data_IF_265692229850
#
_entry.id   IF_265692229850
#
_cell.length_a   1.000
_cell.length_b   1.000
_cell.length_c   1.000
_cell.angle_alpha   90.00
_cell.angle_beta   90.00
_cell.angle_gamma   90.00
#
_symmetry.space_group_name_H-M   'P 1'
#
loop_
_entity.id
_entity.type
_entity.pdbx_description
1 polymer ?
#
# COMPACT_ATOMS: atom_id res chain seq x y z
N UNK A 1 -3.11 24.01 -10.43
CA UNK A 1 -4.50 22.86 -9.32
C UNK A 1 -3.76 22.27 -8.51
N UNK A 2 -2.20 22.00 -8.44
CA UNK A 2 -1.45 21.35 -7.18
C UNK A 2 -1.86 22.15 -5.82
N UNK A 3 -2.69 23.44 -5.95
CA UNK A 3 -2.27 24.15 -4.74
C UNK A 3 -3.49 24.05 -4.00
N UNK A 4 -4.95 23.27 -4.45
CA UNK A 4 -5.70 23.33 -3.44
C UNK A 4 -6.21 21.82 -2.74
N UNK A 5 -4.79 21.17 -3.41
CA UNK A 5 -4.64 19.96 -2.53
C UNK A 5 -3.73 19.58 -1.07
N UNK A 6 -2.86 21.17 -1.42
CA UNK A 6 -1.31 21.29 -0.52
C UNK A 6 -1.56 21.84 0.86
N UNK A 7 -2.66 22.50 0.87
CA UNK A 7 -2.98 23.34 2.08
C UNK A 7 -4.05 22.59 3.09
N UNK A 8 -4.89 21.75 2.75
CA UNK A 8 -5.64 21.24 3.73
C UNK A 8 -5.52 19.80 4.49
N UNK A 9 -5.05 18.85 3.35
CA UNK A 9 -4.29 17.82 3.40
C UNK A 9 -3.55 17.14 4.60
N UNK A 10 -2.45 18.35 4.82
CA UNK A 10 -0.95 18.11 5.31
C UNK A 10 -1.39 18.83 6.92
N UNK A 11 -2.81 18.24 7.23
CA UNK A 11 -2.89 18.79 8.52
C UNK A 11 -2.02 17.62 9.91
N UNK A 12 -1.85 18.22 10.46
CA UNK A 12 -1.12 17.43 11.43
C UNK A 12 -2.33 17.10 12.77
N UNK A 13 -3.34 16.86 12.60
CA UNK A 13 -4.29 16.09 13.06
C UNK A 13 -3.96 14.73 13.29
N UNK A 14 -4.12 14.21 14.12
CA UNK A 14 -4.00 12.78 14.85
C UNK A 14 -5.25 12.02 14.55
N UNK A 15 -6.42 12.23 14.11
CA UNK A 15 -7.75 11.80 14.45
C UNK A 15 -7.74 11.80 13.04
N UNK A 16 -8.97 11.42 12.34
CA UNK A 16 -9.75 11.45 11.29
C UNK A 16 -10.89 12.22 11.16
N UNK A 17 -11.00 13.62 10.07
CA UNK A 17 -11.87 14.22 9.52
C UNK A 17 -13.15 13.39 9.18
N UNK A 18 -14.49 14.01 9.91
CA UNK A 18 -15.69 13.67 9.00
C UNK A 18 -16.12 11.72 9.01
N UNK A 19 -15.69 11.12 9.70
CA UNK A 19 -15.19 9.47 9.43
C UNK A 19 -16.01 8.82 9.23
N UNK A 20 -17.50 9.33 9.07
CA UNK A 20 -18.64 8.54 8.78
C UNK A 20 -19.18 9.36 7.53
N UNK A 21 -19.12 10.13 7.19
CA UNK A 21 -19.60 10.80 5.57
C UNK A 21 -18.58 10.61 5.05
N UNK A 22 -19.99 9.95 3.86
CA UNK A 22 -19.23 9.45 2.55
C UNK A 22 -18.70 10.74 1.80
N UNK A 23 -17.46 11.05 1.65
CA UNK A 23 -16.82 11.96 0.56
C UNK A 23 -16.96 11.65 -1.08
N UNK A 24 -17.75 12.69 -1.42
CA UNK A 24 -17.68 12.67 -3.01
C UNK A 24 -16.58 13.10 -3.90
N UNK A 25 -16.26 12.36 -4.79
CA UNK A 25 -15.35 12.12 -5.81
C UNK A 25 -15.78 12.40 -7.23
N UNK A 26 -14.58 12.68 -7.81
CA UNK A 26 -15.30 12.70 -9.53
C UNK A 26 -16.10 11.52 -9.92
N UNK A 27 -16.18 10.22 -9.44
CA UNK A 27 -17.13 9.36 -10.26
C UNK A 27 -17.33 8.33 -8.65
N UNK A 28 -18.44 7.41 -8.66
CA UNK A 28 -18.15 6.38 -7.59
C UNK A 28 -17.18 5.61 -7.55
N UNK A 29 -17.53 4.68 -6.54
CA UNK A 29 -16.24 3.53 -6.04
C UNK A 29 -16.06 2.79 -7.00
N UNK A 30 -17.41 1.87 -7.23
CA UNK A 30 -17.14 0.76 -8.51
C UNK A 30 -16.90 1.40 -9.87
N UNK A 31 -17.35 2.72 -10.45
CA UNK A 31 -16.67 2.81 -11.33
C UNK A 31 -15.24 3.00 -11.55
N UNK A 32 -14.86 4.08 -10.49
CA UNK A 32 -13.34 3.93 -10.35
C UNK A 32 -12.61 3.32 -10.20
N UNK A 33 -13.15 2.38 -9.99
CA UNK A 33 -12.57 0.33 -9.66
C UNK A 33 -12.29 -0.26 -11.01
N UNK A 34 -13.47 -0.14 -11.48
CA UNK A 34 -13.55 -0.79 -12.99
C UNK A 34 -12.84 0.19 -14.38
N UNK A 35 -12.33 1.49 -13.90
CA UNK A 35 -11.61 2.12 -14.57
C UNK A 35 -10.22 1.95 -14.78
N UNK A 36 -9.62 1.61 -13.36
CA UNK A 36 -8.49 1.35 -12.89
C UNK A 36 -7.99 0.20 -13.61
N UNK A 37 -8.89 -0.74 -13.22
CA UNK A 37 -8.42 -2.60 -13.20
C UNK A 37 -8.79 -2.79 -14.75
N UNK A 38 -9.71 -1.75 -15.88
CA UNK A 38 -9.67 -1.62 -17.50
C UNK A 38 -8.03 -1.11 -18.39
N UNK A 39 -7.49 0.18 -17.19
CA UNK A 39 -7.04 0.57 -17.73
C UNK A 39 -7.74 1.88 -18.94
N UNK A 40 -8.74 2.32 -18.05
CA UNK A 40 -9.28 3.78 -18.97
C UNK A 40 -8.88 4.85 -18.42
N UNK A 41 -8.43 5.73 -18.96
CA UNK A 41 -8.01 7.17 -19.27
C UNK A 41 -8.83 8.04 -19.67
N UNK A 42 -10.16 8.46 -18.83
CA UNK A 42 -10.73 9.52 -18.78
C UNK A 42 -10.21 10.88 -17.97
N UNK A 43 -9.64 11.84 -18.77
CA UNK A 43 -9.51 13.00 -18.48
C UNK A 43 -9.94 14.10 -18.26
N UNK A 44 -11.55 13.49 -17.41
CA UNK A 44 -12.78 13.95 -16.64
C UNK A 44 -12.14 14.12 -15.34
N UNK A 45 -11.78 12.93 -15.10
CA UNK A 45 -11.97 12.30 -13.49
C UNK A 45 -10.30 12.29 -13.01
N UNK A 46 -10.30 12.64 -11.70
CA UNK A 46 -9.14 12.63 -10.68
C UNK A 46 -9.42 11.09 -10.77
N UNK A 47 -8.23 10.20 -11.29
CA UNK A 47 -7.61 8.79 -10.52
C UNK A 47 -6.45 8.60 -10.04
N UNK A 48 -6.08 8.17 -9.09
CA UNK A 48 -5.06 7.06 -8.57
C UNK A 48 -4.49 5.93 -9.89
N UNK A 49 -3.28 5.97 -10.50
CA UNK A 49 -2.55 5.28 -11.15
C UNK A 49 -1.69 4.03 -10.21
N UNK A 50 -2.19 3.17 -10.83
CA UNK A 50 -1.07 1.86 -9.83
C UNK A 50 0.57 2.12 -10.49
N UNK A 51 1.12 2.61 -9.43
CA UNK A 51 2.46 2.09 -9.80
C UNK A 51 3.10 0.98 -9.85
N UNK A 52 3.57 0.15 -11.09
CA UNK A 52 4.37 -1.16 -11.01
C UNK A 52 3.57 -2.01 -10.65
N UNK A 53 2.26 -2.29 -10.34
CA UNK A 53 1.36 -3.34 -10.49
C UNK A 53 0.65 -3.63 -11.79
N UNK A 54 0.73 -4.26 -12.11
CA UNK A 54 -0.01 -5.22 -13.16
C UNK A 54 -1.22 -5.41 -12.66
N UNK A 55 -2.59 -5.17 -13.43
CA UNK A 55 -3.77 -5.42 -13.53
C UNK A 55 -4.03 -7.19 -12.96
N UNK A 56 -3.35 -7.79 -13.47
CA UNK A 56 -3.99 -9.49 -13.62
C UNK A 56 -3.10 -9.53 -11.65
N UNK A 57 -1.80 -9.16 -11.75
CA UNK A 57 -0.79 -8.81 -10.22
C UNK A 57 -2.15 -9.08 -9.37
N UNK A 58 -2.91 -7.79 -9.41
CA UNK A 58 -4.35 -7.26 -8.20
C UNK A 58 -5.61 -8.06 -8.32
N UNK A 59 -5.94 -8.63 -9.32
CA UNK A 59 -6.46 -10.10 -9.60
C UNK A 59 -6.74 -11.16 -9.03
N UNK A 60 -5.19 -11.85 -9.50
CA UNK A 60 -4.56 -12.95 -8.41
C UNK A 60 -4.67 -12.53 -7.23
N UNK A 61 -4.01 -11.65 -6.37
CA UNK A 61 -3.98 -11.52 -5.00
C UNK A 61 -5.67 -11.47 -4.92
N UNK A 62 -6.32 -10.80 -5.25
CA UNK A 62 -7.49 -10.54 -4.71
C UNK A 62 -8.56 -12.01 -4.59
N UNK A 63 -8.03 -13.14 -5.92
CA UNK A 63 -8.59 -14.12 -5.93
C UNK A 63 -7.73 -15.40 -4.94
N UNK A 64 -6.83 -15.12 -4.16
CA UNK A 64 -6.05 -15.19 -3.40
C UNK A 64 -6.56 -15.50 -2.16
N UNK A 65 -6.22 -14.02 -1.74
CA UNK A 65 -7.53 -13.70 -0.53
C UNK A 65 -8.80 -14.11 -0.39
N UNK A 66 -9.70 -14.03 -1.74
CA UNK A 66 -11.10 -14.45 -1.14
C UNK A 66 -11.57 -16.11 -1.22
N UNK A 67 -10.06 -16.75 -1.75
CA UNK A 67 -10.50 -17.77 -1.68
C UNK A 67 -10.22 -18.41 -0.29
N UNK A 68 -9.35 -17.95 0.59
CA UNK A 68 -9.10 -18.03 1.59
C UNK A 68 -9.79 -17.51 2.93
N UNK A 69 -10.66 -16.87 2.40
CA UNK A 69 -11.67 -15.92 3.52
C UNK A 69 -11.52 -15.07 4.05
N UNK A 70 -9.97 -14.91 3.18
CA UNK A 70 -9.48 -12.94 3.68
C UNK A 70 -10.18 -11.78 3.56
N UNK A 71 -10.75 -12.25 2.41
CA UNK A 71 -11.37 -11.17 2.01
C UNK A 71 -12.70 -10.84 1.17
N UNK A 72 -13.67 -10.76 2.08
CA UNK A 72 -15.16 -10.43 1.97
C UNK A 72 -16.07 -9.38 0.82
N UNK A 73 -16.88 -9.46 0.66
CA UNK A 73 -17.83 -8.80 -0.37
C UNK A 73 -18.42 -8.35 0.91
N UNK A 74 -18.52 -6.41 1.39
CA UNK A 74 -19.33 -6.26 2.35
C UNK A 74 -19.45 -4.86 2.13
N UNK A 75 -20.81 -4.33 2.43
CA UNK A 75 -21.39 -2.51 2.37
C UNK A 75 -21.51 -1.73 1.10
N UNK A 76 -21.77 -2.59 -0.46
CA UNK A 76 -21.88 -2.45 -1.49
C UNK A 76 -20.19 -2.02 -1.96
N UNK A 77 -19.37 -2.51 -1.66
CA UNK A 77 -18.00 -2.30 -1.95
C UNK A 77 -17.36 -3.74 -2.22
N UNK A 78 -16.55 -3.42 -3.50
CA UNK A 78 -16.18 -5.34 -4.18
C UNK A 78 -14.76 -5.18 -3.23
N UNK A 79 -14.85 -6.63 -3.58
CA UNK A 79 -13.09 -7.55 -2.30
C UNK A 79 -12.43 -5.97 -3.51
N UNK A 80 -11.94 -6.10 -5.02
CA UNK A 80 -11.01 -5.36 -5.42
C UNK A 80 -10.78 -3.61 -4.62
N UNK A 81 -12.09 -3.33 -5.05
CA UNK A 81 -12.29 -2.18 -4.58
C UNK A 81 -11.43 -1.31 -3.11
N UNK A 82 -11.61 -2.96 -1.98
CA UNK A 82 -10.99 -3.05 -0.81
C UNK A 82 -9.58 -2.65 -1.06
N UNK A 83 -9.00 -3.95 -1.51
CA UNK A 83 -7.55 -3.60 -2.15
C UNK A 83 -7.53 -2.69 -3.28
N UNK A 84 -7.70 -2.45 -3.49
CA UNK A 84 -7.18 -0.42 -4.01
C UNK A 84 -7.28 0.22 -2.64
N UNK A 85 -8.22 0.36 -2.13
CA UNK A 85 -7.93 0.98 -1.22
C UNK A 85 -6.29 1.09 -0.18
N UNK A 86 -6.08 -0.22 -0.11
CA UNK A 86 -4.94 -0.23 0.45
C UNK A 86 -3.60 0.08 -0.29
N UNK A 87 -3.52 -0.61 -1.59
CA UNK A 87 -2.26 -0.39 -2.56
C UNK A 87 -2.36 1.20 -2.86
N UNK A 88 -2.98 2.32 -2.59
CA UNK A 88 -2.67 3.36 -2.99
C UNK A 88 -2.89 4.15 -1.73
N UNK A 89 -3.32 3.58 -0.73
CA UNK A 89 -2.78 4.00 0.95
C UNK A 89 -1.55 4.18 0.93
N UNK A 90 -0.93 2.45 0.50
CA UNK A 90 0.65 2.35 0.91
C UNK A 90 1.58 3.03 -0.23
N UNK A 91 1.20 3.21 -1.29
CA UNK A 91 1.99 3.69 -2.84
C UNK A 91 1.93 5.21 -2.56
N UNK A 92 1.00 6.10 -2.20
CA UNK A 92 0.64 7.11 -1.82
C UNK A 92 1.24 8.20 -0.84
N UNK A 93 1.24 7.26 0.61
CA UNK A 93 1.58 7.41 2.04
C UNK A 93 0.29 8.61 1.70
N UNK A 94 -1.10 8.96 1.80
CA UNK A 94 -2.09 9.53 1.87
C UNK A 94 -2.68 8.87 3.14
N UNK A 95 -3.54 10.01 3.51
CA UNK A 95 -4.54 9.90 4.58
C UNK A 95 -5.81 8.77 3.89
N UNK A 96 -6.76 8.14 5.00
CA UNK A 96 -8.11 7.55 5.00
C UNK A 96 -8.88 8.76 3.68
N UNK A 97 -8.88 9.57 4.04
CA UNK A 97 -9.38 10.97 4.17
C UNK A 97 -9.17 11.44 2.40
N UNK A 98 -7.88 10.90 1.77
CA UNK A 98 -8.05 11.22 0.05
C UNK A 98 -8.29 9.79 -0.40
N UNK A 99 -8.01 8.97 0.09
CA UNK A 99 -8.70 7.58 -0.92
C UNK A 99 -10.34 7.61 -1.03
N UNK A 100 -10.77 7.98 0.17
CA UNK A 100 -12.02 8.06 0.51
C UNK A 100 -12.81 9.28 -0.58
N UNK A 101 -12.66 10.16 -0.52
CA UNK A 101 -12.42 10.97 -2.05
C UNK A 101 -12.90 10.38 -3.08
N UNK A 102 -11.44 9.60 -3.41
CA UNK A 102 -11.22 8.90 -4.77
C UNK A 102 -12.37 7.89 -5.12
N UNK A 103 -12.58 7.22 -4.09
CA UNK A 103 -13.38 5.95 -4.47
C UNK A 103 -15.30 6.55 -3.89
N UNK A 104 -15.28 7.83 -3.57
CA UNK A 104 -16.39 7.91 -3.15
C UNK A 104 -16.90 7.75 -1.87
N UNK A 105 -16.14 7.38 -1.13
CA UNK A 105 -16.80 6.40 0.57
C UNK A 105 -16.23 7.52 1.65
N UNK A 106 -17.08 6.91 3.03
CA UNK A 106 -16.76 7.73 4.14
C UNK A 106 -15.07 6.90 4.53
N UNK A 107 -14.42 7.48 5.15
CA UNK A 107 -12.63 7.54 5.71
C UNK A 107 -13.05 5.99 6.66
N UNK A 108 -13.99 5.64 7.59
CA UNK A 108 -13.99 4.32 8.26
C UNK A 108 -14.13 3.23 7.60
N UNK A 109 -15.04 3.51 6.08
CA UNK A 109 -15.43 2.42 5.23
C UNK A 109 -14.19 1.94 4.88
N UNK A 110 -13.56 3.51 4.27
CA UNK A 110 -11.83 2.66 3.78
C UNK A 110 -10.80 2.38 4.78
N UNK A 111 -10.80 2.76 6.42
CA UNK A 111 -10.23 1.82 6.93
C UNK A 111 -10.49 0.93 7.41
N UNK A 112 -11.93 0.58 7.63
CA UNK A 112 -12.65 -1.02 7.55
C UNK A 112 -11.99 -2.02 6.72
N UNK A 113 -11.98 -1.29 5.25
CA UNK A 113 -11.11 -2.04 4.03
C UNK A 113 -9.81 -2.72 3.84
N UNK A 114 -9.07 -1.31 3.93
CA UNK A 114 -7.41 -1.27 4.27
C UNK A 114 -7.42 -2.24 5.38
N UNK A 115 -7.59 -2.70 6.66
CA UNK A 115 -7.70 -3.71 8.03
C UNK A 115 -8.27 -4.86 7.68
N UNK A 116 -8.82 -5.02 6.72
CA UNK A 116 -9.39 -6.25 6.17
C UNK A 116 -8.26 -7.11 5.34
N UNK A 117 -7.93 -6.22 3.87
CA UNK A 117 -6.80 -6.32 3.32
C UNK A 117 -5.38 -6.54 3.92
N UNK A 118 -5.14 -5.90 4.83
CA UNK A 118 -3.93 -5.52 5.53
C UNK A 118 -3.66 -6.99 6.31
N UNK A 119 -4.68 -7.74 7.11
CA UNK A 119 -5.16 -8.37 7.74
C UNK A 119 -4.39 -9.93 7.00
N UNK A 120 -5.23 -10.31 5.95
CA UNK A 120 -5.59 -11.33 5.05
C UNK A 120 -3.71 -11.21 4.21
N UNK A 121 -3.63 -10.09 4.05
CA UNK A 121 -1.73 -9.92 3.67
C UNK A 121 -0.73 -10.51 5.13
N UNK A 122 -1.29 -10.24 6.17
CA UNK A 122 -0.10 -10.37 7.23
C UNK A 122 -0.42 -12.53 7.37
N UNK A 123 -2.02 -12.50 7.09
CA UNK A 123 -1.83 -14.31 7.23
C UNK A 123 -1.20 -14.80 6.08
N UNK A 124 -1.32 -14.27 4.61
CA UNK A 124 -0.68 -14.82 3.51
C UNK A 124 0.60 -14.70 4.15
N UNK A 125 1.51 -13.84 4.71
CA UNK A 125 2.79 -13.81 5.21
C UNK A 125 3.10 -14.93 5.93
N UNK A 126 2.18 -15.10 7.21
CA UNK A 126 2.34 -16.17 8.01
C UNK A 126 2.57 -17.53 7.18
N UNK A 127 1.64 -17.94 6.30
CA UNK A 127 1.75 -19.34 5.50
C UNK A 127 3.10 -19.19 4.79
N UNK A 128 3.91 -18.30 4.49
CA UNK A 128 5.11 -17.90 3.16
C UNK A 128 6.04 -18.32 4.51
N UNK A 129 6.96 -18.93 3.42
CA UNK A 129 8.48 -19.24 4.43
C UNK A 129 9.60 -17.72 3.74
N UNK A 130 8.96 -16.59 4.13
CA UNK A 130 9.76 -15.73 3.82
C UNK A 130 10.89 -15.07 4.92
N UNK A 131 11.65 -15.17 4.74
CA UNK A 131 13.03 -14.84 6.00
C UNK A 131 12.45 -13.38 6.21
N UNK A 132 13.12 -13.96 7.55
CA UNK A 132 12.76 -12.80 8.57
C UNK A 132 12.62 -11.36 8.59
N UNK A 133 14.28 -11.14 7.73
CA UNK A 133 14.84 -9.76 7.32
C UNK A 133 14.56 -9.87 5.67
N UNK A 134 13.31 -9.75 4.95
CA UNK A 134 13.42 -9.32 3.60
C UNK A 134 13.63 -7.96 3.49
N UNK A 135 14.37 -7.70 2.45
CA UNK A 135 14.77 -6.39 2.12
C UNK A 135 13.16 -5.70 1.44
N UNK A 136 12.96 -4.87 1.79
CA UNK A 136 11.88 -3.98 1.16
C UNK A 136 12.31 -2.88 0.19
N UNK A 137 11.29 -2.76 -0.70
CA UNK A 137 11.81 -1.72 -1.34
C UNK A 137 10.76 -0.18 -1.19
N UNK A 138 11.54 0.48 -0.27
CA UNK A 138 11.08 1.38 0.07
C UNK A 138 10.49 2.86 -0.91
N UNK A 139 11.14 2.82 -1.98
CA UNK A 139 10.79 3.94 -3.25
C UNK A 139 9.27 3.05 -3.85
N UNK A 140 8.76 1.92 -3.39
CA UNK A 140 7.39 2.14 -4.14
C UNK A 140 6.56 1.83 -3.00
N UNK A 141 6.72 2.49 -1.77
CA UNK A 141 5.89 2.46 -0.45
C UNK A 141 6.07 3.82 0.09
N UNK A 142 5.82 4.74 -0.78
CA UNK A 142 5.41 5.59 -0.16
C UNK A 142 5.40 6.52 1.55
N UNK A 143 4.40 5.15 1.83
CA UNK A 143 3.88 5.00 3.39
C UNK A 143 5.59 5.21 4.45
N UNK A 144 6.63 4.17 3.45
CA UNK A 144 7.80 3.78 4.58
C UNK A 144 8.37 4.98 5.14
N UNK A 145 7.95 6.31 4.33
CA UNK A 145 8.47 7.31 4.65
C UNK A 145 7.61 8.01 6.28
N UNK A 146 6.57 7.94 6.54
CA UNK A 146 5.77 7.55 7.64
C UNK A 146 6.52 7.38 9.15
N UNK A 147 7.16 6.04 8.42
CA UNK A 147 7.90 5.19 9.47
C UNK A 147 9.40 5.23 9.25
N UNK A 148 10.04 6.91 8.66
CA UNK A 148 11.40 6.08 8.51
C UNK A 148 12.27 7.07 10.02
N UNK A 149 11.44 7.74 10.69
CA UNK A 149 12.35 8.62 11.74
C UNK A 149 11.13 8.54 13.27
N UNK A 150 12.01 8.24 14.52
CA UNK A 150 11.14 7.85 15.96
C UNK A 150 9.67 9.04 15.57
N UNK A 151 10.00 9.91 15.51
CA UNK A 151 8.71 11.02 15.54
C UNK A 151 7.86 10.99 14.26
N UNK A 152 8.36 10.75 13.45
CA UNK A 152 7.12 10.46 11.96
C UNK A 152 6.16 8.71 12.56
N UNK A 153 7.27 8.22 12.76
CA UNK A 153 6.80 6.89 13.13
C UNK A 153 5.39 6.85 14.70
N UNK A 154 5.68 7.89 15.68
CA UNK A 154 5.60 7.94 16.83
C UNK A 154 3.89 8.81 16.18
N UNK A 155 3.97 9.61 15.27
CA UNK A 155 2.73 10.29 14.65
C UNK A 155 1.92 9.61 13.86
N UNK A 156 2.63 8.45 12.94
CA UNK A 156 2.14 7.41 11.60
C UNK A 156 1.29 6.53 13.10
N UNK A 157 1.72 5.84 14.07
CA UNK A 157 1.04 5.37 15.08
C UNK A 157 -0.28 5.33 15.17
N UNK A 158 -0.19 6.67 15.70
CA UNK A 158 -1.79 8.01 16.09
C UNK A 158 -2.70 8.16 14.83
N UNK A 159 -2.38 7.69 13.59
CA UNK A 159 -3.28 7.74 12.79
C UNK A 159 -3.70 6.52 11.86
N UNK A 160 -2.49 5.89 11.60
CA UNK A 160 -2.52 4.16 11.30
C UNK A 160 -2.86 3.30 12.03
N UNK A 161 -3.99 2.17 11.83
CA UNK A 161 -4.29 1.33 12.79
C UNK A 161 -3.16 0.15 12.69
N UNK A 162 -1.75 0.26 11.87
CA UNK A 162 -1.20 -1.20 12.29
C UNK A 162 0.54 -0.26 12.55
N UNK A 163 0.91 -0.74 13.24
CA UNK A 163 2.87 -0.94 13.24
C UNK A 163 3.41 -0.95 12.25
N UNK A 164 4.89 -0.67 12.49
CA UNK A 164 6.01 -0.61 12.15
C UNK A 164 6.16 -2.33 11.27
N UNK A 165 6.38 -2.99 12.24
CA UNK A 165 6.76 -4.55 11.99
C UNK A 165 5.75 -4.91 11.18
N UNK A 166 4.18 -4.79 11.23
CA UNK A 166 3.53 -5.95 10.53
C UNK A 166 3.12 -5.04 8.76
N UNK A 167 3.46 -3.52 9.28
CA UNK A 167 3.49 -2.90 8.38
C UNK A 167 5.05 -3.43 7.39
N UNK A 168 5.99 -4.05 7.36
CA UNK A 168 7.23 -4.44 6.71
C UNK A 168 6.40 -5.77 6.39
N UNK A 169 6.21 -6.51 7.26
CA UNK A 169 5.62 -8.17 6.50
C UNK A 169 4.67 -7.55 5.76
N UNK A 170 3.83 -6.94 5.35
CA UNK A 170 2.67 -6.97 4.41
C UNK A 170 3.38 -6.24 3.51
N UNK A 171 4.47 -4.91 3.32
CA UNK A 171 5.01 -4.64 2.10
C UNK A 171 5.97 -5.58 1.77
N UNK A 172 6.77 -6.32 2.19
CA UNK A 172 7.52 -7.83 1.81
C UNK A 172 6.42 -8.76 1.24
N UNK A 173 5.34 -9.22 1.55
CA UNK A 173 4.56 -10.28 1.12
C UNK A 173 3.57 -9.26 -0.28
N UNK A 174 3.94 -8.10 -0.34
CA UNK A 174 3.22 -7.54 -1.66
C UNK A 174 4.24 -7.60 -2.34
N UNK A 175 5.56 -7.28 -2.18
CA UNK A 175 6.74 -7.35 -3.14
C UNK A 175 7.22 -8.86 -3.75
N UNK A 176 7.11 -9.84 -2.60
CA UNK A 176 7.28 -11.09 -3.20
C UNK A 176 6.10 -11.35 -4.15
N UNK A 177 4.74 -11.25 -3.46
CA UNK A 177 3.63 -12.23 -4.43
C UNK A 177 3.65 -11.03 -5.61
N UNK A 178 3.58 -10.42 -6.00
CA UNK A 178 3.91 -9.12 -7.23
C UNK A 178 5.56 -9.92 -8.17
N UNK A 179 6.64 -10.12 -7.35
CA UNK A 179 7.78 -10.34 -8.10
C UNK A 179 7.47 -12.00 -8.57
N UNK A 180 6.78 -12.89 -7.69
CA UNK A 180 6.76 -14.29 -8.25
C UNK A 180 5.97 -14.63 -9.54
N UNK A 181 4.38 -13.53 -9.76
CA UNK A 181 4.10 -13.99 -10.67
C UNK A 181 4.92 -13.75 -12.24
N UNK A 182 5.68 -13.36 -12.10
CA UNK A 182 7.26 -12.94 -13.63
C UNK A 182 7.61 -14.44 -13.88
N UNK A 183 7.67 -15.31 -13.36
CA UNK A 183 8.70 -16.56 -13.74
C UNK A 183 7.69 -17.73 -14.28
N UNK A 184 6.50 -17.69 -13.85
CA UNK A 184 5.80 -19.32 -14.12
C UNK A 184 4.56 -19.34 -15.31
N UNK A 185 4.04 -17.76 -15.56
CA UNK A 185 3.02 -17.98 -16.70
C UNK A 185 3.75 -18.19 -18.03
N UNK A 186 4.82 -18.27 -18.89
CA UNK A 186 4.97 -18.03 -19.50
C UNK A 186 4.54 -16.79 -21.11
N UNK A 187 3.85 -15.70 -19.97
CA UNK A 187 3.74 -14.31 -20.88
C UNK A 187 4.72 -13.74 -20.44
N UNK A 188 5.64 -13.48 -21.32
CA UNK A 188 6.24 -12.84 -21.56
C UNK A 188 5.26 -11.44 -22.09
N UNK A 189 5.38 -10.66 -21.00
CA UNK A 189 4.83 -9.31 -21.21
C UNK A 189 5.85 -8.49 -21.37
N UNK A 190 5.68 -7.62 -22.67
CA UNK A 190 6.51 -6.78 -23.04
C UNK A 190 6.89 -5.65 -22.21
N UNK A 191 8.34 -5.26 -21.62
CA UNK A 191 8.44 -4.13 -20.51
C UNK A 191 9.69 -4.87 -20.21
N UNK A 192 10.16 -3.68 -19.09
CA UNK A 192 11.66 -4.03 -18.67
C UNK A 192 11.36 -4.93 -18.03
N UNK A 193 12.31 -6.14 -17.79
CA UNK A 193 12.56 -6.91 -17.52
C UNK A 193 13.07 -6.20 -15.94
N UNK A 194 12.14 -5.67 -14.34
CA UNK A 194 13.12 -5.53 -13.27
C UNK A 194 13.75 -6.73 -12.81
N UNK A 195 15.04 -6.92 -12.95
CA UNK A 195 15.50 -7.78 -12.10
C UNK A 195 15.85 -7.20 -10.70
N UNK A 196 14.50 -7.54 -10.04
CA UNK A 196 14.26 -7.41 -8.64
C UNK A 196 15.89 -7.85 -7.89
N UNK A 197 16.36 -9.08 -7.96
CA UNK A 197 17.04 -9.66 -7.37
C UNK A 197 18.50 -9.33 -6.80
N UNK A 198 18.75 -8.41 -7.77
CA UNK A 198 19.96 -7.54 -7.76
C UNK A 198 20.08 -6.49 -6.98
N UNK A 199 19.16 -5.56 -6.67
CA UNK A 199 18.81 -4.57 -5.54
C UNK A 199 19.03 -5.05 -4.06
N UNK A 200 18.75 -6.68 -4.26
CA UNK A 200 18.81 -6.95 -2.78
C UNK A 200 20.40 -7.00 -2.45
N UNK A 201 21.38 -7.08 -3.04
CA UNK A 201 22.47 -7.36 -2.26
C UNK A 201 23.09 -5.81 -1.88
N UNK A 202 22.83 -4.59 -2.15
CA UNK A 202 22.92 -3.02 -2.08
C UNK A 202 22.43 -3.06 -0.69
N UNK A 203 21.31 -3.09 -0.21
CA UNK A 203 20.67 -1.93 1.19
C UNK A 203 21.34 -2.24 2.15
N UNK A 204 22.16 -3.33 2.77
CA UNK A 204 22.72 -4.02 4.01
C UNK A 204 23.15 -2.86 4.47
N UNK A 205 23.65 -1.92 3.78
CA UNK A 205 24.61 -0.62 4.75
C UNK A 205 23.83 0.60 5.20
N UNK A 206 22.52 0.14 5.27
CA UNK A 206 21.67 1.63 5.97
C UNK A 206 21.50 1.28 7.34
N UNK A 207 21.63 -0.38 7.62
CA UNK A 207 21.57 -0.33 9.26
C UNK A 207 22.27 -0.57 9.98
N UNK A 208 23.71 -0.65 9.21
CA UNK A 208 24.63 -0.66 10.27
C UNK A 208 25.61 0.87 10.31
N UNK A 209 25.43 1.77 11.50
CA UNK A 209 25.73 2.94 11.26
C UNK A 209 25.68 3.51 12.65
N UNK A 210 26.00 3.06 13.63
CA UNK A 210 25.76 3.54 15.23
C UNK A 210 25.95 2.80 16.16
N UNK A 211 27.53 2.20 15.76
CA UNK A 211 28.98 1.76 17.12
C UNK A 211 29.82 2.06 16.76
N UNK A 212 30.26 3.09 16.36
CA UNK A 212 31.80 3.17 17.20
C UNK A 212 32.20 3.42 18.23
N UNK A 213 32.94 2.35 18.82
CA UNK A 213 33.46 2.23 19.84
C UNK A 213 34.89 2.98 20.09
N UNK A 214 34.61 4.36 21.03
CA UNK A 214 35.54 5.10 21.32
C UNK A 214 36.65 4.29 22.17
N UNK A 215 37.80 3.57 21.53
CA UNK A 215 38.64 3.11 22.62
C UNK A 215 40.00 3.67 22.36
N UNK A 216 40.36 4.87 23.03
CA UNK A 216 41.89 5.77 23.18
C UNK A 216 42.23 5.65 24.24
N UNK A 217 43.51 4.30 24.62
CA UNK A 217 44.23 4.47 25.39
C UNK A 217 45.64 4.91 24.76
N UNK A 218 46.11 5.70 24.28
CA UNK A 218 47.73 5.82 25.16
C UNK A 218 47.73 7.39 25.60
#
# INVERSE_FOLDING_TARGET
MASLLEEDFYTSATSMREPDTARKGSTTGWICTQEIMCGIDDVRCVRPQLAFFKVHEVKELKNWLAGHRYLERSDGISRVEKLLHLIFLLQDGVRFEVIAVLFSRSPNTVKRSCLEVFNGLLEMHSETMVPEDPPLYCHLWRITDQYATADRCMSAYRYYPWDAHDLSKVLTTMNFYIGRYRKQAKLALDGPFMDWGRYLRGSSRYLQGSSSSSNNGV
#
